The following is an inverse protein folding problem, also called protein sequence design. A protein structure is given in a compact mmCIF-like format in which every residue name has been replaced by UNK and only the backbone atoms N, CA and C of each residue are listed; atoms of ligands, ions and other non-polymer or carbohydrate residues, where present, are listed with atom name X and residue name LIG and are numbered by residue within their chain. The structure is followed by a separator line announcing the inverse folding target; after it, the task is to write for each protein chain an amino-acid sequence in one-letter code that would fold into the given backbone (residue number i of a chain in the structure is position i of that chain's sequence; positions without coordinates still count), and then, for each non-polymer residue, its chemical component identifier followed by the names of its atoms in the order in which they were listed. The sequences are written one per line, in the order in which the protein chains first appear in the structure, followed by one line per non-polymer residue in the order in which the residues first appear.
data_IF_308595051289
#
_entry.id   IF_308595051289
#
_cell.length_a   1.000
_cell.length_b   1.000
_cell.length_c   1.000
_cell.angle_alpha   90.00
_cell.angle_beta   90.00
_cell.angle_gamma   90.00
#
_symmetry.space_group_name_H-M   'P 1'
#
loop_
_entity.id
_entity.type
_entity.pdbx_description
1 polymer ?
#
# COMPACT_ATOMS: atom_id res chain seq x y z
N UNK A 1 20.74 3.20 44.92
CA UNK A 1 20.28 3.70 45.25
C UNK A 1 20.60 5.51 44.05
N UNK A 2 20.20 5.62 43.55
CA UNK A 2 20.36 6.63 42.51
C UNK A 2 19.02 6.58 41.11
N UNK A 3 17.82 7.70 41.11
CA UNK A 3 16.84 7.97 41.22
C UNK A 3 17.00 8.81 39.90
N UNK A 4 16.65 8.49 38.27
CA UNK A 4 16.63 8.95 37.12
C UNK A 4 15.37 9.53 36.94
N UNK A 5 15.83 10.93 37.25
CA UNK A 5 14.76 12.07 36.77
C UNK A 5 14.63 12.17 34.85
N UNK A 6 13.25 11.82 34.92
CA UNK A 6 12.78 12.33 33.34
C UNK A 6 12.46 13.55 33.84
N UNK A 7 13.15 14.93 32.34
CA UNK A 7 13.27 15.99 32.49
C UNK A 7 11.79 16.16 31.16
N UNK A 8 10.71 16.88 31.40
CA UNK A 8 9.62 17.33 30.70
C UNK A 8 10.03 18.46 30.08
N UNK A 9 10.46 18.04 29.06
CA UNK A 9 10.67 19.39 27.47
C UNK A 9 9.06 20.06 27.74
N UNK A 10 8.64 20.76 28.23
CA UNK A 10 7.59 21.88 28.03
C UNK A 10 8.36 22.43 26.63
N UNK A 11 8.04 22.67 25.84
CA UNK A 11 8.13 23.82 24.47
C UNK A 11 6.81 24.42 24.18
N UNK A 12 6.62 25.57 24.53
CA UNK A 12 6.43 26.54 24.79
C UNK A 12 6.84 27.82 23.63
N UNK A 13 6.13 27.48 22.46
CA UNK A 13 6.79 28.20 21.39
C UNK A 13 4.93 28.87 21.01
N UNK A 14 4.60 29.82 21.30
CA UNK A 14 3.24 30.76 20.84
C UNK A 14 3.53 31.63 19.76
N UNK A 15 3.44 30.90 18.19
CA UNK A 15 3.33 31.97 17.49
C UNK A 15 2.18 32.58 17.55
N UNK A 16 1.98 33.97 17.55
CA UNK A 16 0.77 35.02 17.19
C UNK A 16 0.93 34.74 15.66
N UNK A 17 -0.09 33.95 15.80
CA UNK A 17 -0.89 34.38 14.00
C UNK A 17 -2.33 34.79 14.32
N UNK A 18 -2.41 36.37 14.36
CA UNK A 18 -3.88 36.83 14.53
C UNK A 18 -4.37 36.55 12.68
N UNK A 19 -5.32 35.18 13.29
CA UNK A 19 -5.85 35.07 11.73
C UNK A 19 -7.54 35.86 12.29
N UNK A 20 -7.62 36.92 10.87
CA UNK A 20 -8.87 37.45 11.28
C UNK A 20 -9.98 36.38 10.69
N UNK A 21 -10.65 35.69 11.03
CA UNK A 21 -11.73 34.75 10.52
C UNK A 21 -12.92 34.57 11.42
N UNK A 22 -13.71 35.42 10.48
CA UNK A 22 -15.63 35.09 10.50
C UNK A 22 -15.72 33.90 10.48
N UNK A 23 -16.55 33.34 11.84
CA UNK A 23 -17.54 32.59 11.85
C UNK A 23 -17.28 31.06 10.61
N UNK A 24 -16.52 30.10 10.51
CA UNK A 24 -16.30 29.02 10.57
C UNK A 24 -16.67 27.73 11.80
N UNK A 25 -17.49 27.69 12.50
CA UNK A 25 -17.65 26.83 13.50
C UNK A 25 -17.84 25.76 12.65
N UNK A 26 -17.35 24.97 12.10
CA UNK A 26 -17.22 23.75 11.30
C UNK A 26 -16.20 22.87 12.62
N UNK A 27 -16.97 22.14 13.37
CA UNK A 27 -16.02 21.27 13.97
C UNK A 27 -14.88 20.52 13.10
N UNK A 28 -14.11 20.55 13.02
CA UNK A 28 -13.42 19.90 12.10
C UNK A 28 -13.08 18.45 12.90
N UNK A 29 -14.21 17.57 12.24
CA UNK A 29 -13.94 16.01 12.53
C UNK A 29 -13.15 15.39 12.42
N UNK A 30 -12.29 14.98 13.06
CA UNK A 30 -10.77 14.27 12.94
C UNK A 30 -10.99 13.44 12.16
N UNK A 31 -10.16 13.05 11.19
CA UNK A 31 -10.33 12.04 9.83
C UNK A 31 -10.13 10.45 11.11
N UNK A 32 -9.79 10.72 11.88
CA UNK A 32 -10.08 9.07 12.74
C UNK A 32 -11.41 9.06 13.40
N UNK A 33 -11.91 9.93 13.47
CA UNK A 33 -13.29 10.29 13.72
C UNK A 33 -14.32 9.66 12.57
N UNK A 34 -14.30 10.64 11.35
CA UNK A 34 -14.53 10.09 10.58
C UNK A 34 -14.04 8.65 9.94
N UNK A 35 -12.99 8.35 9.89
CA UNK A 35 -13.16 6.85 9.54
C UNK A 35 -13.66 5.77 10.77
N UNK A 36 -14.25 5.85 11.66
CA UNK A 36 -14.49 4.66 12.67
C UNK A 36 -16.38 5.34 12.66
N UNK A 37 -16.81 6.43 12.35
CA UNK A 37 -18.35 6.48 11.89
C UNK A 37 -18.68 5.79 10.57
N UNK A 38 -17.78 6.04 9.79
CA UNK A 38 -17.38 4.87 8.28
C UNK A 38 -17.50 3.91 8.56
N UNK A 39 -17.00 3.09 9.59
CA UNK A 39 -16.76 1.68 9.47
C UNK A 39 -18.24 0.96 10.68
N UNK A 40 -18.50 2.09 10.97
CA UNK A 40 -20.59 1.78 11.44
C UNK A 40 -21.31 1.91 10.78
N UNK A 41 -21.52 2.76 9.52
CA UNK A 41 -22.17 2.72 8.50
C UNK A 41 -23.68 2.11 8.01
N UNK A 42 -22.60 0.81 7.92
CA UNK A 42 -23.47 -0.59 7.56
C UNK A 42 -24.00 -0.53 6.29
N UNK A 43 -23.07 0.38 5.24
CA UNK A 43 -23.09 0.56 4.06
C UNK A 43 -22.03 -0.30 3.26
N UNK A 44 -22.59 -1.03 2.55
CA UNK A 44 -21.83 -1.97 1.77
C UNK A 44 -21.16 -1.45 0.87
N UNK A 45 -19.22 -2.02 1.37
CA UNK A 45 -18.57 -1.11 0.41
C UNK A 45 -18.16 -1.64 -1.00
N UNK A 46 -18.63 -0.91 -1.93
CA UNK A 46 -18.55 -1.58 -3.47
C UNK A 46 -17.05 -0.68 -3.90
N UNK A 47 -16.47 0.02 -3.38
CA UNK A 47 -14.58 0.43 -3.50
C UNK A 47 -14.47 -0.46 -3.30
N UNK A 48 -12.58 -0.44 -3.34
CA UNK A 48 -11.71 -1.06 -2.64
C UNK A 48 -11.36 -0.95 -1.35
N UNK A 49 -10.77 -2.04 -0.54
CA UNK A 49 -10.29 -3.22 -0.77
C UNK A 49 -11.52 -3.99 -0.48
N UNK A 50 -10.96 -5.48 -1.46
CA UNK A 50 -11.95 -6.19 -2.04
C UNK A 50 -12.43 -6.97 -0.88
N UNK A 51 -11.64 -6.80 0.04
CA UNK A 51 -12.49 -8.12 1.79
C UNK A 51 -13.78 -7.61 1.91
N UNK A 52 -14.43 -6.27 1.85
CA UNK A 52 -15.71 -5.64 2.18
C UNK A 52 -16.03 -5.89 3.80
N UNK A 53 -15.20 -5.76 4.42
CA UNK A 53 -14.98 -5.78 5.32
C UNK A 53 -15.73 -7.21 6.05
N UNK A 54 -15.06 -8.16 5.38
CA UNK A 54 -15.82 -9.59 5.99
C UNK A 54 -14.82 -9.94 6.71
N UNK A 55 -14.90 -9.62 7.89
CA UNK A 55 -14.00 -10.38 9.53
C UNK A 55 -13.79 -11.75 9.37
N UNK A 56 -14.60 -12.51 8.95
CA UNK A 56 -14.05 -14.31 8.91
C UNK A 56 -13.23 -14.26 7.96
N UNK A 57 -12.84 -13.60 7.10
CA UNK A 57 -11.40 -13.65 6.55
C UNK A 57 -9.99 -13.77 7.34
N UNK A 58 -10.16 -13.21 8.38
CA UNK A 58 -9.13 -13.53 9.05
C UNK A 58 -8.98 -14.29 10.20
N UNK A 59 -10.08 -14.89 10.61
CA UNK A 59 -10.42 -15.55 11.84
C UNK A 59 -10.10 -15.51 13.13
N UNK A 60 -10.13 -14.24 13.38
CA UNK A 60 -10.01 -13.63 14.60
C UNK A 60 -8.24 -13.49 14.69
N UNK A 61 -7.42 -13.42 13.54
CA UNK A 61 -6.15 -13.44 14.11
C UNK A 61 -5.83 -11.32 14.22
N UNK A 62 -5.40 -11.45 15.36
CA UNK A 62 -5.00 -10.06 15.74
C UNK A 62 -3.63 -9.77 15.10
N UNK A 63 -3.45 -8.55 13.99
CA UNK A 63 -2.47 -8.10 13.26
C UNK A 63 -1.31 -7.79 13.97
N UNK A 64 -1.88 -7.12 15.18
CA UNK A 64 -0.13 -6.54 16.04
C UNK A 64 0.34 -8.21 16.72
N UNK A 65 -0.16 -9.58 17.02
CA UNK A 65 0.49 -10.44 17.39
C UNK A 65 1.17 -10.72 15.96
N UNK A 66 0.82 -10.75 14.85
CA UNK A 66 1.64 -11.55 13.84
C UNK A 66 2.60 -10.55 13.35
N UNK A 67 2.49 -9.72 13.94
CA UNK A 67 3.63 -8.03 13.21
C UNK A 67 5.00 -8.27 13.39
N UNK A 68 5.56 -8.73 12.03
CA UNK A 68 6.81 -9.31 13.08
C UNK A 68 8.03 -9.16 11.67
N UNK A 69 9.51 -8.45 11.75
CA UNK A 69 10.00 -8.40 10.77
C UNK A 69 11.44 -9.67 10.39
N UNK A 70 11.96 -9.80 9.91
CA UNK A 70 13.11 -11.05 9.33
C UNK A 70 13.83 -11.78 10.71
N UNK A 71 12.79 -12.75 11.57
CA UNK A 71 13.41 -12.97 12.65
C UNK A 71 13.67 -14.50 12.63
N UNK A 72 14.05 -14.89 13.45
CA UNK A 72 14.27 -16.67 13.24
C UNK A 72 13.46 -17.77 12.52
N UNK A 73 13.52 -18.53 11.81
CA UNK A 73 12.73 -19.62 11.36
C UNK A 73 11.25 -18.64 10.34
N UNK A 74 11.24 -17.20 9.73
CA UNK A 74 10.41 -16.86 9.51
C UNK A 74 11.18 -15.87 8.26
N UNK A 75 11.91 -16.45 7.48
CA UNK A 75 12.43 -16.36 6.15
C UNK A 75 12.36 -14.64 5.97
N UNK A 76 12.70 -14.48 4.93
CA UNK A 76 13.16 -12.97 4.25
C UNK A 76 12.67 -12.86 2.75
N UNK A 77 11.36 -11.74 2.32
CA UNK A 77 10.79 -11.76 1.66
C UNK A 77 11.45 -11.33 0.47
N UNK A 78 12.64 -10.64 0.39
CA UNK A 78 13.67 -10.06 -0.46
C UNK A 78 14.91 -11.22 -0.86
N UNK A 79 14.88 -12.58 0.19
CA UNK A 79 15.58 -13.25 -0.32
C UNK A 79 15.27 -14.25 0.18
N UNK A 80 13.81 -15.12 -0.04
CA UNK A 80 13.37 -16.67 0.38
C UNK A 80 13.95 -17.43 -0.03
N UNK A 81 14.08 -18.35 1.62
CA UNK A 81 15.23 -19.61 1.46
C UNK A 81 13.95 -20.89 2.14
N UNK A 82 13.38 -20.49 2.92
CA UNK A 82 12.11 -21.35 3.81
C UNK A 82 10.56 -21.15 3.59
N UNK A 83 10.24 -20.78 4.57
CA UNK A 83 8.48 -20.97 4.22
C UNK A 83 7.81 -19.92 3.19
N UNK A 84 8.67 -18.35 3.06
CA UNK A 84 8.05 -17.64 2.31
C UNK A 84 8.34 -18.27 0.62
N UNK A 85 9.36 -18.51 0.19
CA UNK A 85 9.65 -19.63 -0.76
C UNK A 85 8.50 -20.91 -0.78
N UNK A 86 8.15 -21.26 0.24
CA UNK A 86 7.40 -22.74 -0.09
C UNK A 86 5.41 -21.91 0.01
N UNK A 87 5.57 -20.93 0.23
CA UNK A 87 3.85 -20.33 -0.11
C UNK A 87 4.37 -19.46 -1.39
N UNK A 88 5.62 -19.15 -2.01
CA UNK A 88 5.34 -18.90 -3.61
C UNK A 88 5.03 -19.60 -4.53
N UNK A 89 5.91 -21.15 -4.27
CA UNK A 89 5.43 -22.09 -4.70
C UNK A 89 4.44 -22.90 -4.89
N UNK A 90 3.67 -22.73 -3.98
CA UNK A 90 2.17 -23.27 -3.75
C UNK A 90 1.38 -21.82 -4.57
N UNK A 91 1.65 -21.12 -4.54
CA UNK A 91 0.89 -19.90 -4.94
C UNK A 91 1.33 -19.98 -6.73
N UNK A 92 2.55 -20.86 -7.07
CA UNK A 92 2.73 -20.89 -8.82
C UNK A 92 2.31 -21.99 -9.12
N UNK A 93 2.01 -22.92 -8.37
CA UNK A 93 1.48 -24.47 -8.72
C UNK A 93 -0.34 -24.35 -8.72
N UNK A 94 -0.47 -23.88 -7.79
CA UNK A 94 -2.00 -22.71 -7.75
C UNK A 94 -2.82 -22.23 -8.98
N UNK A 95 -1.67 -21.27 -9.46
CA UNK A 95 -1.90 -20.33 -10.21
C UNK A 95 -1.09 -20.29 -12.13
N UNK A 96 -0.83 -22.07 -12.12
CA UNK A 96 -0.02 -23.14 -12.98
C UNK A 96 0.87 -22.09 -13.58
N UNK A 97 1.64 -21.12 -12.93
CA UNK A 97 2.83 -20.03 -13.49
C UNK A 97 4.35 -20.70 -12.42
N UNK A 98 5.38 -20.95 -14.12
CA UNK A 98 6.30 -20.63 -14.00
C UNK A 98 7.20 -20.42 -12.41
N UNK A 99 6.62 -18.78 -11.71
CA UNK A 99 7.07 -18.13 -10.52
C UNK A 99 6.18 -17.34 -10.18
N UNK A 100 6.01 -17.33 -8.78
CA UNK A 100 4.90 -16.06 -8.42
C UNK A 100 5.67 -15.58 -7.28
N UNK A 101 6.15 -13.96 -6.92
CA UNK A 101 6.29 -13.14 -6.13
C UNK A 101 5.53 -12.83 -5.32
N UNK A 102 5.72 -12.52 -4.06
CA UNK A 102 4.56 -11.81 -3.38
C UNK A 102 5.18 -9.92 -3.19
N UNK A 103 4.10 -8.99 -3.42
CA UNK A 103 4.46 -7.62 -4.12
C UNK A 103 3.74 -6.89 -2.46
N UNK A 104 4.88 -6.29 -1.84
CA UNK A 104 4.51 -5.31 -0.97
C UNK A 104 4.01 -4.11 -1.01
N UNK A 105 4.18 -3.49 -1.91
CA UNK A 105 3.49 -1.92 -2.31
C UNK A 105 2.68 -2.16 -3.49
N UNK A 106 1.75 -2.83 -3.58
CA UNK A 106 0.60 -3.61 -4.52
C UNK A 106 0.96 -3.39 -5.66
N UNK A 107 -0.25 -4.08 -6.57
CA UNK A 107 -0.64 -4.05 -7.55
C UNK A 107 0.11 -3.21 -8.64
N UNK A 108 0.26 -1.98 -8.57
CA UNK A 108 1.29 -0.40 -8.75
C UNK A 108 2.69 -1.32 -8.99
N UNK A 109 3.17 -1.40 -8.31
CA UNK A 109 4.43 -2.00 -8.09
C UNK A 109 5.13 -2.99 -8.96
N UNK A 110 3.89 -3.78 -8.97
CA UNK A 110 4.15 -5.33 -9.70
C UNK A 110 3.97 -4.55 -10.98
N UNK A 111 3.45 -3.89 -11.77
CA UNK A 111 3.08 -3.22 -13.07
C UNK A 111 4.71 -2.73 -13.74
N UNK A 112 4.70 -1.51 -12.67
CA UNK A 112 6.27 -1.25 -12.42
C UNK A 112 7.22 -2.11 -13.07
N UNK A 113 7.80 -2.98 -12.26
CA UNK A 113 8.41 -4.16 -12.16
C UNK A 113 8.25 -4.56 -13.63
N UNK A 114 7.46 -5.50 -13.69
CA UNK A 114 6.96 -6.29 -14.55
C UNK A 114 7.39 -5.73 -16.15
N UNK A 115 6.69 -4.06 -16.69
CA UNK A 115 7.30 -3.64 -17.69
C UNK A 115 8.92 -2.88 -17.73
N UNK A 116 9.51 -3.08 -16.53
CA UNK A 116 10.42 -2.54 -16.33
C UNK A 116 11.70 -3.64 -16.72
N UNK A 117 10.77 -4.72 -16.78
CA UNK A 117 11.84 -6.11 -16.79
C UNK A 117 12.22 -6.43 -18.02
N UNK A 118 10.92 -6.36 -19.04
CA UNK A 118 10.92 -6.50 -20.63
C UNK A 118 11.10 -5.71 -21.37
N UNK A 119 11.57 -3.89 -20.89
CA UNK A 119 12.11 -3.05 -21.86
C UNK A 119 13.21 -2.67 -21.06
N UNK A 120 13.98 -1.92 -22.16
CA UNK A 120 15.16 -1.04 -22.19
C UNK A 120 14.64 0.35 -21.95
N UNK A 121 15.37 1.70 -21.74
CA UNK A 121 15.04 2.81 -21.64
C UNK A 121 15.01 3.64 -23.33
N UNK A 122 13.71 3.92 -23.40
CA UNK A 122 13.59 4.52 -24.98
C UNK A 122 13.31 3.32 -26.07
N UNK A 123 12.93 2.33 -25.50
CA UNK A 123 12.19 0.85 -26.38
C UNK A 123 10.83 1.46 -26.61
N UNK A 124 10.27 0.73 -27.83
CA UNK A 124 9.39 1.35 -27.91
C UNK A 124 7.88 0.77 -27.50
N UNK A 125 6.62 0.77 -26.85
CA UNK A 125 5.81 0.11 -26.27
C UNK A 125 4.51 0.37 -26.83
N UNK A 126 3.22 -0.62 -26.70
CA UNK A 126 2.17 -0.53 -27.44
C UNK A 126 1.38 -0.64 -26.29
N UNK A 127 0.26 0.53 -25.95
CA UNK A 127 -0.27 0.01 -24.59
C UNK A 127 -1.86 0.94 -25.04
N UNK A 128 -2.89 -0.21 -24.10
CA UNK A 128 -4.34 0.14 -24.46
C UNK A 128 -4.38 2.14 -23.74
N UNK A 129 -4.85 2.77 -24.81
CA UNK A 129 -5.50 4.14 -23.91
C UNK A 129 -6.37 4.04 -22.52
N UNK A 130 -7.15 2.97 -22.29
CA UNK A 130 -7.79 3.20 -21.30
C UNK A 130 -6.76 2.07 -19.69
N UNK A 131 -5.30 1.74 -19.91
CA UNK A 131 -5.10 1.10 -19.12
C UNK A 131 -4.57 1.54 -17.70
N UNK A 132 -4.23 0.83 -16.81
CA UNK A 132 -3.88 1.23 -15.44
C UNK A 132 -2.88 2.22 -15.17
N UNK A 133 -3.39 3.53 -14.39
CA UNK A 133 -2.07 4.52 -14.43
C UNK A 133 -0.95 4.09 -13.98
N UNK A 134 -0.57 3.30 -13.25
CA UNK A 134 0.79 2.66 -13.60
C UNK A 134 1.61 2.26 -14.70
N UNK A 135 0.72 1.69 -15.76
CA UNK A 135 1.52 1.95 -17.06
C UNK A 135 1.66 2.84 -17.67
N UNK A 136 1.67 3.98 -17.69
CA UNK A 136 1.48 5.34 -18.19
C UNK A 136 2.74 5.75 -17.18
N UNK A 137 2.41 5.84 -16.14
CA UNK A 137 3.59 6.29 -15.23
C UNK A 137 5.14 5.34 -15.48
N UNK A 138 5.11 4.04 -15.39
CA UNK A 138 6.11 3.25 -15.96
C UNK A 138 6.86 3.47 -17.61
N UNK A 139 6.01 3.90 -18.48
CA UNK A 139 6.25 4.34 -19.38
C UNK A 139 7.34 6.00 -19.08
N UNK A 140 7.02 6.64 -18.89
CA UNK A 140 7.40 7.94 -18.57
C UNK A 140 8.97 7.94 -17.24
N UNK A 141 8.82 6.84 -16.58
CA UNK A 141 10.06 6.77 -15.40
C UNK A 141 11.19 6.31 -16.29
N UNK A 142 10.56 5.36 -17.52
CA UNK A 142 11.56 4.43 -18.45
C UNK A 142 11.90 5.21 -19.80
N UNK A 143 11.37 6.27 -19.82
CA UNK A 143 11.57 7.20 -21.44
C UNK A 143 11.23 6.41 -22.22
N UNK A 144 10.08 5.26 -22.21
CA UNK A 144 9.61 4.79 -23.45
C UNK A 144 8.71 5.51 -24.46
N UNK A 145 8.68 4.98 -25.76
CA UNK A 145 7.96 5.13 -27.20
C UNK A 145 6.67 4.63 -26.99
N UNK A 146 5.78 5.75 -26.35
CA UNK A 146 4.61 4.84 -26.43
C UNK A 146 3.33 5.49 -27.98
N UNK A 147 2.84 3.84 -28.53
CA UNK A 147 2.01 3.77 -29.35
C UNK A 147 0.73 3.44 -28.38
N UNK A 148 -0.39 4.53 -28.72
CA UNK A 148 -1.91 4.08 -28.01
C UNK A 148 -2.80 3.22 -28.95
N UNK A 149 -3.37 1.61 -28.35
CA UNK A 149 -4.53 1.33 -28.80
C UNK A 149 -5.67 1.98 -28.11
N UNK A 150 -6.60 2.15 -29.11
CA UNK A 150 -7.86 2.92 -28.32
C UNK A 150 -8.96 1.71 -28.28
N UNK A 151 -9.46 1.44 -27.22
CA UNK A 151 -10.69 0.65 -27.24
C UNK A 151 -12.32 1.22 -27.77
N UNK A 152 -12.61 0.01 -28.55
CA UNK A 152 -13.74 0.32 -29.82
C UNK A 152 -15.14 0.66 -28.99
#
# INVERSE_FOLDING_TARGET
MESNSYKNYNNNSRNNYKDNNEDYNCQKKSFYNELIEYSKNGRYPLHMPGHKRNERLFDGIDPYKVDITEIDGFDNLHNPKGIILDAMKNASDFFETDRTWFLVNGSSCGILAAISAVTNIGDKIIIGRNCHKAVYNCAKLRNLDVEYVYPS
#
